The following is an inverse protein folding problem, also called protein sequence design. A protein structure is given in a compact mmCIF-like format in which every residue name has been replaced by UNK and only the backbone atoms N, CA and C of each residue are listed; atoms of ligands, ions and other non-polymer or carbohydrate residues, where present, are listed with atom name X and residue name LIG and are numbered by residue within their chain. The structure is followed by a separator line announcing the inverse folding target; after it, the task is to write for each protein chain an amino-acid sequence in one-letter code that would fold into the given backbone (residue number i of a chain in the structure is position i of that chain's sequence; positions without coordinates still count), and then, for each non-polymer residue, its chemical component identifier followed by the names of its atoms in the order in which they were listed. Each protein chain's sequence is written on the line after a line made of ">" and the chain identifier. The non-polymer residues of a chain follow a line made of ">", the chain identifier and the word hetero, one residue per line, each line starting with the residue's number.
data_IF_533825065317
#
_entry.id   IF_533825065317
#
_cell.length_a   1.000
_cell.length_b   1.000
_cell.length_c   1.000
_cell.angle_alpha   90.00
_cell.angle_beta   90.00
_cell.angle_gamma   90.00
#
_symmetry.space_group_name_H-M   'P 1'
#
loop_
_entity.id
_entity.type
_entity.pdbx_description
1 polymer ?
#
# COMPACT_ATOMS: atom_id res chain seq x y z
N UNK A 1 1.82 37.24 18.08
CA UNK A 1 0.71 38.49 17.28
C UNK A 1 -0.34 37.93 16.54
N UNK A 2 -1.79 37.88 17.29
CA UNK A 2 -2.77 37.09 15.86
C UNK A 2 -2.78 37.76 14.88
N UNK A 3 -2.85 37.24 13.79
CA UNK A 3 -2.25 37.45 12.30
C UNK A 3 -3.96 37.98 12.03
N UNK A 4 -3.98 38.99 10.92
CA UNK A 4 -5.41 40.04 10.90
C UNK A 4 -6.04 38.42 9.55
N UNK A 5 -7.48 38.09 9.99
CA UNK A 5 -7.81 37.30 8.77
C UNK A 5 -7.56 37.79 7.59
N UNK A 6 -7.35 36.66 6.52
CA UNK A 6 -7.15 37.02 5.20
C UNK A 6 -8.28 36.87 4.17
N UNK A 7 -9.72 36.65 4.86
CA UNK A 7 -10.56 36.18 3.51
C UNK A 7 -11.30 37.61 3.53
N UNK A 8 -12.07 37.75 2.41
CA UNK A 8 -12.79 39.29 2.22
C UNK A 8 -14.04 38.59 3.16
N UNK A 9 -14.87 39.92 3.17
CA UNK A 9 -16.29 40.00 3.88
C UNK A 9 -17.16 39.79 2.84
N UNK A 10 -18.26 39.10 3.04
CA UNK A 10 -19.40 38.52 1.85
C UNK A 10 -20.16 40.43 1.53
N UNK A 11 -20.56 40.78 3.23
CA UNK A 11 -21.09 42.24 2.50
C UNK A 11 -20.41 43.36 2.13
N UNK A 12 -18.76 43.52 2.50
CA UNK A 12 -18.16 44.50 2.29
C UNK A 12 -17.17 44.97 1.02
N UNK A 13 -17.12 43.64 0.55
CA UNK A 13 -16.20 42.82 -0.04
C UNK A 13 -14.57 43.37 0.16
N UNK A 14 -14.12 43.77 1.25
CA UNK A 14 -12.90 44.00 1.99
C UNK A 14 -12.78 43.09 2.56
N UNK A 15 -11.74 43.26 3.13
CA UNK A 15 -10.56 42.11 3.98
C UNK A 15 -11.16 42.15 5.42
N UNK A 16 -11.45 40.94 6.03
CA UNK A 16 -12.49 40.56 7.07
C UNK A 16 -11.27 41.42 8.25
N UNK A 17 -12.01 42.04 9.30
CA UNK A 17 -10.94 42.67 10.21
C UNK A 17 -10.86 41.76 11.52
N UNK A 18 -11.52 40.69 11.67
CA UNK A 18 -11.18 40.06 12.89
C UNK A 18 -9.66 39.21 12.95
N UNK A 19 -9.59 38.87 13.87
CA UNK A 19 -8.33 38.12 14.02
C UNK A 19 -8.22 36.35 13.67
N UNK A 20 -7.36 35.98 13.24
CA UNK A 20 -7.03 35.15 12.49
C UNK A 20 -6.57 33.61 13.73
N UNK A 21 -7.45 32.82 13.61
CA UNK A 21 -7.22 31.60 14.61
C UNK A 21 -5.36 31.42 14.83
N UNK A 22 -5.33 31.07 15.51
CA UNK A 22 -3.61 30.57 16.42
C UNK A 22 -3.16 29.46 15.08
N UNK A 23 -1.93 30.01 14.73
CA UNK A 23 -1.83 28.46 13.54
C UNK A 23 -2.96 28.14 12.43
N UNK A 24 -3.36 29.64 11.89
CA UNK A 24 -4.26 29.70 10.71
C UNK A 24 -4.32 31.04 10.27
N UNK A 25 -4.86 31.46 8.86
CA UNK A 25 -4.88 32.90 8.29
C UNK A 25 -6.62 32.64 8.10
N UNK A 26 -7.47 32.39 8.99
CA UNK A 26 -9.04 32.49 8.72
C UNK A 26 -9.41 32.66 9.99
N UNK A 27 -10.44 33.67 10.12
CA UNK A 27 -11.01 33.80 11.51
C UNK A 27 -11.95 32.57 11.71
N UNK A 28 -12.84 32.20 13.02
CA UNK A 28 -13.80 31.43 13.50
C UNK A 28 -14.53 31.47 12.20
N UNK A 29 -15.17 32.38 11.97
CA UNK A 29 -16.38 32.66 10.93
C UNK A 29 -15.71 32.34 9.61
N UNK A 30 -14.95 32.81 9.14
CA UNK A 30 -14.36 32.44 7.61
C UNK A 30 -13.22 31.04 8.18
N UNK A 31 -13.82 30.17 8.60
CA UNK A 31 -13.19 28.73 8.42
C UNK A 31 -11.98 28.31 9.23
N UNK A 32 -11.54 29.57 10.21
CA UNK A 32 -10.67 29.27 10.90
C UNK A 32 -10.09 27.88 11.82
N UNK A 33 -11.53 27.66 12.20
CA UNK A 33 -12.27 26.34 13.22
C UNK A 33 -12.68 25.19 12.25
N UNK A 34 -12.35 25.20 10.94
CA UNK A 34 -13.26 24.08 10.21
C UNK A 34 -12.14 22.84 10.14
N UNK A 35 -12.67 21.69 10.97
CA UNK A 35 -11.98 20.55 10.83
C UNK A 35 -11.32 20.24 9.40
N UNK A 36 -9.99 19.79 9.51
CA UNK A 36 -9.29 19.29 8.41
C UNK A 36 -10.46 17.49 8.14
N UNK A 37 -10.92 17.35 6.91
CA UNK A 37 -11.89 16.02 6.78
C UNK A 37 -10.38 15.10 5.87
N UNK A 38 -9.57 16.08 5.00
CA UNK A 38 -8.47 15.43 4.30
C UNK A 38 -7.14 15.66 4.78
N UNK A 39 -6.50 15.12 5.21
CA UNK A 39 -4.63 15.80 5.34
C UNK A 39 -4.00 15.64 4.34
N UNK A 40 -4.04 15.31 3.30
CA UNK A 40 -2.86 15.69 2.38
C UNK A 40 -3.21 16.58 1.44
N UNK A 41 -4.44 17.59 1.14
CA UNK A 41 -4.50 18.94 0.59
C UNK A 41 -4.93 19.55 1.71
N UNK A 42 -4.98 19.32 2.86
CA UNK A 42 -5.01 20.58 3.52
C UNK A 42 -4.09 21.71 3.68
N UNK A 43 -4.79 23.24 3.71
CA UNK A 43 -3.58 24.36 3.38
C UNK A 43 -2.52 24.36 4.43
N UNK A 44 -2.96 23.74 5.70
CA UNK A 44 -2.23 23.72 7.16
C UNK A 44 -0.83 22.87 6.62
N UNK A 45 -0.93 21.91 5.64
CA UNK A 45 -0.40 20.87 5.63
C UNK A 45 1.32 21.06 4.33
N UNK A 46 1.06 22.39 3.55
CA UNK A 46 1.57 22.84 2.90
C UNK A 46 2.91 23.35 2.42
N UNK A 47 3.52 23.53 3.45
CA UNK A 47 4.99 23.95 3.23
C UNK A 47 5.52 23.08 3.76
N UNK A 48 5.93 22.75 5.04
CA UNK A 48 6.69 21.94 5.79
C UNK A 48 6.45 20.25 5.29
N UNK A 49 5.58 19.95 5.36
CA UNK A 49 4.81 18.56 4.67
C UNK A 49 5.23 18.49 3.27
N UNK A 50 4.93 19.12 2.72
CA UNK A 50 4.86 19.68 1.08
C UNK A 50 6.68 19.22 0.53
N UNK A 51 7.19 19.78 1.28
CA UNK A 51 8.68 19.19 1.18
C UNK A 51 8.91 17.78 1.40
N UNK A 52 8.58 17.81 2.75
CA UNK A 52 8.64 16.40 3.20
C UNK A 52 8.44 15.19 2.40
N UNK A 53 7.05 15.36 2.07
CA UNK A 53 6.53 14.49 1.07
C UNK A 53 7.72 14.74 -0.25
N UNK A 54 7.91 15.46 -0.57
CA UNK A 54 8.99 15.56 -2.14
C UNK A 54 10.17 14.74 -1.92
N UNK A 55 10.58 15.18 -0.44
CA UNK A 55 12.22 14.21 -0.17
C UNK A 55 11.80 12.73 -0.02
N UNK A 56 10.58 12.81 0.93
CA UNK A 56 10.35 11.15 0.86
C UNK A 56 9.72 10.43 -0.23
N UNK A 57 9.11 11.21 -1.28
CA UNK A 57 9.08 10.40 -2.68
C UNK A 57 9.76 10.03 -3.45
N UNK A 58 11.01 10.53 -3.53
CA UNK A 58 11.94 10.24 -4.14
C UNK A 58 12.93 9.45 -3.48
N UNK A 59 12.69 9.08 -2.44
CA UNK A 59 14.02 8.44 -1.47
C UNK A 59 13.44 6.88 -1.36
N UNK A 60 14.68 6.39 -2.16
CA UNK A 60 14.15 4.86 -2.55
C UNK A 60 14.29 3.96 -1.38
N UNK A 61 14.93 4.21 -0.13
CA UNK A 61 14.87 3.54 0.67
C UNK A 61 13.53 3.45 1.64
N UNK A 62 12.31 4.18 1.42
CA UNK A 62 11.43 4.38 2.07
C UNK A 62 10.76 3.29 1.03
N UNK A 63 10.63 2.92 -0.17
CA UNK A 63 9.97 2.17 -1.50
C UNK A 63 10.54 0.83 -0.75
N UNK A 64 11.58 0.40 -0.17
CA UNK A 64 11.96 -0.59 0.21
C UNK A 64 11.45 -1.62 1.39
N UNK A 65 10.29 -2.45 0.92
CA UNK A 65 9.73 -2.43 2.19
C UNK A 65 10.21 -4.04 2.62
N UNK A 66 11.15 -4.26 2.06
CA UNK A 66 12.30 -5.22 1.96
C UNK A 66 12.87 -4.91 3.25
N UNK A 67 13.50 -3.96 3.29
CA UNK A 67 14.51 -3.67 4.51
C UNK A 67 13.47 -2.73 5.64
N UNK A 68 12.19 -2.67 5.54
CA UNK A 68 11.17 -2.78 6.31
C UNK A 68 11.11 -3.95 7.06
N UNK A 69 10.79 -4.88 6.49
CA UNK A 69 10.28 -6.65 6.54
C UNK A 69 11.54 -6.94 7.84
N UNK A 70 12.72 -6.33 7.07
CA UNK A 70 13.94 -7.43 7.74
C UNK A 70 14.00 -6.24 9.31
N UNK A 71 13.65 -5.08 9.40
CA UNK A 71 13.65 -4.34 10.50
C UNK A 71 12.96 -5.07 11.46
N UNK A 72 11.35 -5.12 11.08
CA UNK A 72 10.54 -5.26 11.87
C UNK A 72 10.93 -7.30 12.52
N UNK A 73 11.49 -7.55 11.59
CA UNK A 73 11.97 -9.18 12.16
C UNK A 73 12.73 -8.94 13.41
N UNK A 74 13.59 -8.04 12.82
CA UNK A 74 15.00 -7.40 14.15
C UNK A 74 14.13 -7.46 14.86
N UNK A 75 13.67 -6.38 15.48
CA UNK A 75 13.09 -5.86 16.49
C UNK A 75 11.80 -7.01 16.86
N UNK A 76 11.35 -7.81 16.44
CA UNK A 76 10.42 -9.17 17.10
C UNK A 76 12.08 -9.94 17.70
N UNK A 77 12.93 -10.59 16.76
CA UNK A 77 14.03 -11.38 17.43
C UNK A 77 14.53 -10.80 18.70
N UNK A 78 15.16 -9.86 18.74
CA UNK A 78 15.42 -8.63 19.90
C UNK A 78 14.42 -8.50 21.12
N UNK A 79 13.06 -8.58 20.27
CA UNK A 79 12.24 -8.81 21.45
C UNK A 79 11.84 -10.36 22.47
N UNK A 80 11.94 -11.30 21.46
CA UNK A 80 12.04 -12.67 21.71
C UNK A 80 13.51 -13.10 22.67
N UNK A 81 14.26 -12.36 22.20
CA UNK A 81 16.03 -11.98 22.84
C UNK A 81 15.92 -11.81 24.30
N UNK A 82 15.14 -10.88 24.57
CA UNK A 82 14.80 -9.78 25.90
C UNK A 82 14.12 -10.55 26.98
N UNK A 83 13.11 -11.83 26.31
CA UNK A 83 11.69 -11.90 26.97
C UNK A 83 12.72 -13.19 27.80
N UNK A 84 12.26 -13.69 29.07
CA UNK A 84 12.19 -14.57 29.62
C UNK A 84 11.54 -16.01 29.38
N UNK A 85 11.63 -17.35 29.50
CA UNK A 85 10.99 -18.59 29.22
C UNK A 85 9.58 -18.70 29.75
N UNK A 86 9.38 -17.70 30.24
CA UNK A 86 7.40 -17.30 30.18
C UNK A 86 6.87 -16.34 29.65
N UNK A 87 6.59 -15.95 28.84
CA UNK A 87 5.80 -15.57 28.04
C UNK A 87 4.15 -15.22 29.15
N UNK A 88 3.83 -13.80 29.30
CA UNK A 88 2.13 -13.73 29.44
C UNK A 88 1.59 -13.53 28.48
N UNK A 89 0.32 -13.30 28.95
CA UNK A 89 -1.05 -13.53 27.77
C UNK A 89 -0.51 -12.49 27.00
N UNK A 90 -0.36 -11.32 27.38
CA UNK A 90 0.03 -9.95 26.84
C UNK A 90 1.11 -9.40 26.12
N UNK A 91 2.37 -10.75 26.39
CA UNK A 91 3.04 -10.75 25.44
C UNK A 91 2.80 -11.59 24.20
N UNK A 92 2.00 -12.50 24.47
CA UNK A 92 1.73 -13.61 23.06
C UNK A 92 0.59 -12.43 22.38
N UNK A 93 -0.32 -11.90 23.22
CA UNK A 93 -0.84 -11.05 22.15
C UNK A 93 0.17 -9.70 21.25
N UNK A 94 0.62 -9.11 22.02
CA UNK A 94 1.61 -8.31 21.27
C UNK A 94 2.83 -9.09 20.47
N UNK A 95 3.21 -10.23 20.78
CA UNK A 95 3.96 -10.84 19.70
C UNK A 95 3.12 -11.25 18.59
N UNK A 96 1.93 -11.84 18.85
CA UNK A 96 0.68 -11.91 17.41
C UNK A 96 0.76 -10.92 16.68
N UNK A 97 0.05 -9.85 17.33
CA UNK A 97 -0.18 -8.42 16.41
C UNK A 97 1.30 -8.14 15.44
N UNK A 98 2.43 -7.85 16.35
CA UNK A 98 3.84 -7.87 15.41
C UNK A 98 3.44 -8.57 14.30
N UNK A 99 3.52 -10.27 14.14
CA UNK A 99 3.64 -10.66 13.43
C UNK A 99 2.60 -10.54 12.12
N UNK A 100 1.43 -10.24 12.73
CA UNK A 100 0.25 -10.10 11.39
C UNK A 100 1.12 -8.75 10.60
N UNK A 101 1.54 -7.95 11.39
CA UNK A 101 2.47 -6.86 10.86
C UNK A 101 2.89 -7.02 9.99
N UNK A 102 3.88 -8.05 10.21
CA UNK A 102 5.24 -8.63 9.00
C UNK A 102 4.66 -9.31 8.18
N UNK A 103 3.65 -9.46 8.11
CA UNK A 103 3.08 -10.47 7.53
C UNK A 103 2.29 -9.39 6.16
N UNK A 104 1.30 -8.99 6.57
CA UNK A 104 0.91 -7.82 5.79
C UNK A 104 1.76 -6.96 4.94
N UNK A 105 3.12 -6.63 5.64
CA UNK A 105 3.85 -6.15 4.97
C UNK A 105 4.98 -6.66 3.66
N UNK A 106 4.89 -8.06 3.78
CA UNK A 106 5.12 -9.19 3.33
C UNK A 106 3.90 -9.31 2.05
N UNK A 107 3.31 -8.99 1.99
CA UNK A 107 2.35 -9.90 1.49
C UNK A 107 2.02 -8.10 0.03
N UNK A 108 2.04 -7.16 0.60
CA UNK A 108 2.04 -5.56 0.14
C UNK A 108 3.34 -5.33 -0.43
N UNK A 109 4.52 -5.79 0.17
CA UNK A 109 6.00 -6.16 -0.55
C UNK A 109 6.10 -6.99 -2.00
N UNK A 110 5.12 -7.81 -1.82
CA UNK A 110 5.18 -9.34 -3.04
C UNK A 110 4.16 -8.48 -4.03
N UNK A 111 2.79 -7.52 -3.32
CA UNK A 111 2.30 -7.02 -4.59
C UNK A 111 2.61 -5.85 -4.78
N UNK A 112 3.66 -5.22 -4.60
CA UNK A 112 4.02 -4.19 -4.90
C UNK A 112 5.95 -4.08 -6.33
N UNK A 113 6.10 -5.21 -5.69
CA UNK A 113 7.85 -6.00 -6.11
C UNK A 113 7.08 -6.40 -7.24
N UNK A 114 6.04 -7.64 -7.49
CA UNK A 114 5.78 -8.48 -8.27
C UNK A 114 4.72 -8.47 -9.02
N UNK A 115 3.75 -6.96 -8.60
CA UNK A 115 2.71 -6.23 -9.39
C UNK A 115 2.00 -6.80 -10.33
N UNK A 116 0.64 -7.79 -9.85
CA UNK A 116 -0.53 -7.72 -10.75
C UNK A 116 0.23 -9.01 -11.40
N UNK A 117 1.12 -9.86 -11.40
CA UNK A 117 1.94 -10.77 -11.75
C UNK A 117 0.88 -12.49 -11.82
N UNK A 118 -0.17 -12.33 -11.44
CA UNK A 118 -0.97 -13.28 -11.43
C UNK A 118 -2.37 -13.05 -11.86
N UNK A 119 -2.64 -12.24 -12.71
CA UNK A 119 -3.00 -12.16 -14.22
C UNK A 119 -3.18 -12.66 -15.18
N UNK A 120 -3.38 -14.67 -15.16
CA UNK A 120 -2.45 -15.18 -16.54
C UNK A 120 -3.87 -14.24 -17.52
N UNK A 121 -3.39 -13.55 -18.27
CA UNK A 121 -4.61 -13.27 -19.33
C UNK A 121 -5.16 -14.38 -20.08
N UNK A 122 -6.77 -14.60 -20.67
CA UNK A 122 -6.73 -15.52 -21.03
C UNK A 122 -6.37 -16.20 -22.41
N UNK A 123 -5.67 -15.20 -23.10
CA UNK A 123 -4.67 -15.60 -24.53
C UNK A 123 -3.96 -16.26 -23.93
N UNK A 124 -3.15 -15.85 -23.09
CA UNK A 124 -1.55 -16.45 -22.77
C UNK A 124 -1.64 -18.12 -22.34
N UNK A 125 -3.00 -18.36 -21.45
CA UNK A 125 -3.30 -19.80 -21.18
C UNK A 125 -3.36 -20.78 -22.69
N UNK A 126 -4.45 -19.78 -23.48
CA UNK A 126 -4.53 -20.82 -24.66
C UNK A 126 -3.55 -20.86 -25.37
N UNK A 127 -2.17 -20.25 -25.53
CA UNK A 127 -1.07 -20.03 -26.28
C UNK A 127 -0.48 -21.56 -25.21
N UNK A 128 -0.07 -21.37 -24.33
CA UNK A 128 0.78 -22.23 -23.32
C UNK A 128 0.27 -23.52 -23.79
N UNK A 129 -1.71 -24.28 -23.67
CA UNK A 129 -2.56 -25.29 -24.13
C UNK A 129 -2.03 -25.73 -25.33
N UNK A 130 -1.68 -25.23 -26.52
CA UNK A 130 -1.75 -24.75 -27.68
C UNK A 130 0.01 -25.46 -27.62
N UNK A 131 1.04 -24.66 -27.32
CA UNK A 131 2.08 -25.42 -26.93
C UNK A 131 2.22 -26.93 -26.72
N UNK A 132 1.66 -27.14 -25.30
CA UNK A 132 1.62 -28.42 -24.99
C UNK A 132 1.48 -29.27 -25.76
N UNK A 133 -0.23 -28.92 -26.39
CA UNK A 133 -0.38 -29.68 -27.50
C UNK A 133 0.56 -30.57 -28.58
N UNK A 134 0.87 -29.10 -28.93
CA UNK A 134 2.32 -29.29 -30.43
C UNK A 134 3.16 -30.40 -29.75
N UNK A 135 3.77 -30.03 -28.26
CA UNK A 135 5.23 -31.12 -28.13
C UNK A 135 4.33 -32.58 -27.86
N UNK A 136 3.46 -32.68 -27.20
CA UNK A 136 2.28 -33.99 -27.67
C UNK A 136 2.66 -34.82 -28.97
N UNK A 137 1.89 -33.66 -29.55
CA UNK A 137 1.88 -34.12 -31.11
C UNK A 137 3.86 -34.63 -31.62
N UNK A 138 4.55 -34.15 -30.95
CA UNK A 138 5.81 -34.11 -31.44
C UNK A 138 6.45 -35.59 -30.82
N UNK A 139 6.26 -35.57 -29.58
CA UNK A 139 6.77 -36.75 -28.88
C UNK A 139 5.96 -37.92 -28.65
N UNK A 140 4.66 -37.99 -29.06
CA UNK A 140 3.75 -39.19 -28.57
C UNK A 140 3.40 -39.58 -30.36
N UNK A 141 3.66 -40.55 -30.76
CA UNK A 141 3.55 -41.03 -32.25
C UNK A 141 1.93 -42.19 -32.50
N UNK A 142 1.47 -42.28 -31.28
CA UNK A 142 0.33 -43.16 -31.65
C UNK A 142 -1.00 -41.94 -31.74
N UNK A 143 -1.52 -41.91 -32.69
CA UNK A 143 -2.55 -41.15 -33.53
C UNK A 143 -3.67 -40.87 -32.44
N UNK A 144 -3.80 -42.37 -31.90
CA UNK A 144 -5.21 -42.19 -30.94
C UNK A 144 -5.01 -41.85 -29.78
N UNK A 145 -3.72 -41.92 -28.86
CA UNK A 145 -3.64 -41.35 -27.93
C UNK A 145 -3.16 -39.86 -27.77
N UNK A 146 -2.58 -39.11 -28.93
CA UNK A 146 -2.65 -37.23 -29.00
C UNK A 146 -4.21 -37.11 -29.32
N UNK A 147 -5.14 -37.54 -29.88
CA UNK A 147 -6.20 -37.08 -29.65
C UNK A 147 -7.58 -37.59 -28.69
N UNK A 148 -6.78 -38.47 -27.82
CA UNK A 148 -7.50 -38.13 -26.65
C UNK A 148 -7.31 -37.44 -25.77
N UNK A 149 -5.81 -37.01 -25.26
CA UNK A 149 -4.96 -36.09 -24.43
C UNK A 149 -5.43 -34.75 -25.56
N UNK A 150 -5.00 -34.31 -26.58
CA UNK A 150 -5.80 -32.99 -27.08
C UNK A 150 -7.18 -32.64 -26.52
N UNK A 151 -8.37 -33.47 -26.37
CA UNK A 151 -9.69 -33.54 -26.06
C UNK A 151 -9.69 -33.53 -24.67
N UNK A 152 -8.98 -34.12 -23.75
CA UNK A 152 -9.18 -34.18 -22.32
C UNK A 152 -8.46 -32.85 -22.05
N UNK A 153 -7.34 -32.96 -22.46
CA UNK A 153 -7.08 -30.82 -22.21
C UNK A 153 -7.77 -29.72 -22.51
N UNK A 154 -8.63 -29.65 -23.88
CA UNK A 154 -9.74 -28.90 -23.66
C UNK A 154 -10.64 -28.86 -23.18
N UNK A 155 -11.01 -29.84 -22.20
CA UNK A 155 -11.85 -29.95 -21.21
C UNK A 155 -11.90 -29.92 -20.14
N UNK A 156 -10.35 -29.02 -19.56
CA UNK A 156 -10.03 -29.07 -18.15
C UNK A 156 -10.90 -27.48 -17.81
N UNK A 157 -11.71 -27.22 -16.95
CA UNK A 157 -12.17 -26.40 -16.67
C UNK A 157 -11.24 -25.44 -15.11
N UNK A 158 -10.74 -24.22 -15.40
CA UNK A 158 -10.42 -23.79 -14.18
C UNK A 158 -11.27 -22.86 -13.64
#
# INVERSE_FOLDING_TARGET
>A
MPTQCTAKSKHTGQQCRAYAVNGTDKCRVHGGMTPIKHGLYSKYTKAKLGALIAELRDNPALTDIKEHVAFMFALLIKKLEAMQERFTDEDISHLTTLSEKITKAIERWHKVAFGEKYILQIEEIQTLINQIVVIIRQEVHDPATVERLAKRLQEVRW
#
